data_IF_644873159407
#
_entry.id   IF_644873159407
#
_cell.length_a   1.000
_cell.length_b   1.000
_cell.length_c   1.000
_cell.angle_alpha   90.00
_cell.angle_beta   90.00
_cell.angle_gamma   90.00
#
_symmetry.space_group_name_H-M   'P 1'
#
loop_
_entity.id
_entity.type
_entity.pdbx_description
1 polymer ?
2 non-polymer ?
3 non-polymer ?
#
# COMPACT_ATOMS: atom_id res chain seq x y z
N UNK A 36 10.13 19.70 -4.22
CA UNK A 36 10.75 18.60 -4.94
C UNK A 36 10.00 17.27 -4.80
N UNK A 37 9.15 17.11 -3.78
CA UNK A 37 8.52 15.82 -3.50
C UNK A 37 7.41 15.57 -4.52
N UNK A 38 6.95 14.32 -4.59
CA UNK A 38 6.21 13.81 -5.74
C UNK A 38 5.24 12.74 -5.23
N UNK A 39 3.95 13.07 -5.14
CA UNK A 39 2.97 12.15 -4.56
C UNK A 39 2.39 11.16 -5.56
N UNK A 40 2.69 11.32 -6.86
CA UNK A 40 2.03 10.57 -7.95
C UNK A 40 0.53 10.54 -7.74
N UNK A 41 -0.02 11.68 -7.32
CA UNK A 41 -1.45 11.85 -7.17
C UNK A 41 -2.05 11.17 -5.97
N UNK A 42 -1.25 10.43 -5.20
CA UNK A 42 -1.69 9.81 -3.96
C UNK A 42 -1.60 10.83 -2.83
N UNK A 43 -2.74 11.17 -2.25
CA UNK A 43 -2.67 12.06 -1.10
C UNK A 43 -2.00 11.37 0.06
N UNK A 44 -2.24 10.07 0.20
CA UNK A 44 -1.82 9.27 1.33
C UNK A 44 -2.49 7.91 1.24
N UNK A 45 -2.03 6.97 2.05
CA UNK A 45 -2.79 5.76 2.36
C UNK A 45 -3.09 5.77 3.84
N UNK A 46 -4.33 5.48 4.21
CA UNK A 46 -4.71 5.42 5.63
C UNK A 46 -4.86 3.97 6.09
N UNK A 47 -4.16 3.64 7.17
CA UNK A 47 -4.33 2.32 7.75
C UNK A 47 -5.31 2.39 8.91
N UNK A 48 -6.06 1.32 9.10
CA UNK A 48 -6.75 1.09 10.37
C UNK A 48 -5.95 0.09 11.19
N UNK A 49 -5.52 0.52 12.38
CA UNK A 49 -4.62 -0.27 13.20
C UNK A 49 -5.02 -0.13 14.67
N UNK A 50 -4.53 -1.08 15.48
CA UNK A 50 -4.90 -1.09 16.88
C UNK A 50 -4.19 0.01 17.65
N UNK A 51 -2.88 0.15 17.43
CA UNK A 51 -2.06 1.09 18.17
C UNK A 51 -1.45 2.05 17.18
N UNK A 52 -2.24 3.04 16.75
CA UNK A 52 -1.72 4.01 15.80
C UNK A 52 -0.43 4.63 16.31
N UNK A 53 -0.46 5.14 17.55
CA UNK A 53 0.66 5.91 18.07
C UNK A 53 1.97 5.12 17.93
N UNK A 54 1.95 3.84 18.29
CA UNK A 54 3.18 3.06 18.28
C UNK A 54 3.46 2.42 16.92
N UNK A 55 2.42 1.93 16.24
CA UNK A 55 2.63 1.29 14.94
C UNK A 55 3.24 2.29 13.96
N UNK A 56 2.76 3.54 14.00
CA UNK A 56 3.30 4.59 13.14
C UNK A 56 4.81 4.69 13.26
N UNK A 57 5.34 4.49 14.46
CA UNK A 57 6.78 4.64 14.66
C UNK A 57 7.55 3.49 14.03
N UNK A 58 6.88 2.36 13.79
CA UNK A 58 7.51 1.26 13.10
C UNK A 58 8.16 1.74 11.83
N UNK A 59 7.38 2.46 11.02
CA UNK A 59 7.82 3.03 9.75
C UNK A 59 8.83 4.14 9.96
N UNK A 60 8.78 4.85 11.10
CA UNK A 60 9.81 5.83 11.39
C UNK A 60 11.14 5.13 11.64
N UNK A 61 11.14 4.10 12.48
CA UNK A 61 12.43 3.52 12.80
C UNK A 61 12.87 2.54 11.73
N UNK A 62 11.99 1.62 11.35
CA UNK A 62 12.40 0.57 10.41
C UNK A 62 12.49 1.04 8.96
N UNK A 63 11.78 2.10 8.57
CA UNK A 63 11.71 2.44 7.15
C UNK A 63 12.01 3.90 6.82
N UNK A 64 12.37 4.74 7.78
CA UNK A 64 12.84 6.06 7.46
C UNK A 64 11.79 7.15 7.37
N UNK A 65 10.56 6.91 7.84
CA UNK A 65 9.56 7.96 7.76
C UNK A 65 9.82 9.05 8.80
N UNK A 66 9.06 10.15 8.66
CA UNK A 66 9.15 11.27 9.57
C UNK A 66 7.76 11.66 10.05
N UNK A 67 7.60 11.98 11.33
CA UNK A 67 6.29 12.42 11.81
C UNK A 67 5.95 13.74 11.17
N UNK A 68 4.69 13.88 10.77
CA UNK A 68 4.31 15.06 9.98
C UNK A 68 3.09 15.75 10.56
N UNK A 69 2.00 15.02 10.77
CA UNK A 69 0.80 15.64 11.31
C UNK A 69 0.17 14.71 12.34
N UNK A 70 -0.74 15.28 13.11
CA UNK A 70 -1.42 14.52 14.14
C UNK A 70 -2.83 15.04 14.32
N UNK A 71 -3.75 14.12 14.66
CA UNK A 71 -5.13 14.47 14.94
C UNK A 71 -5.65 13.57 16.06
N UNK A 72 -6.13 14.18 17.14
CA UNK A 72 -6.56 13.43 18.31
C UNK A 72 -7.20 14.27 19.39
N UNK A 73 -7.01 13.83 20.63
CA UNK A 73 -7.57 14.54 21.78
C UNK A 73 -6.99 15.95 21.97
N UNK A 74 -5.93 16.28 21.24
CA UNK A 74 -5.27 17.59 21.28
C UNK A 74 -5.82 18.53 20.24
N UNK A 75 -6.66 18.03 19.34
CA UNK A 75 -7.37 18.84 18.35
C UNK A 75 -8.84 18.45 18.32
N UNK A 76 -9.36 18.04 19.48
CA UNK A 76 -10.77 17.79 19.70
C UNK A 76 -11.31 16.50 19.13
N UNK A 77 -10.47 15.62 18.60
CA UNK A 77 -10.95 14.38 18.01
C UNK A 77 -11.24 13.42 19.17
N UNK A 78 -12.49 13.42 19.63
CA UNK A 78 -12.91 12.69 20.81
C UNK A 78 -12.93 11.17 20.63
N UNK A 79 -12.78 10.66 19.40
CA UNK A 79 -13.01 9.24 19.15
C UNK A 79 -11.89 8.51 18.42
N UNK A 80 -11.00 9.21 17.72
CA UNK A 80 -9.97 8.53 16.95
C UNK A 80 -8.73 9.41 16.92
N UNK A 81 -7.58 8.76 16.86
CA UNK A 81 -6.32 9.45 16.71
C UNK A 81 -5.75 9.11 15.34
N UNK A 82 -5.11 10.08 14.70
CA UNK A 82 -4.48 9.83 13.42
C UNK A 82 -3.05 10.35 13.46
N UNK A 83 -2.13 9.51 13.00
CA UNK A 83 -0.72 9.84 12.90
C UNK A 83 -0.32 9.66 11.45
N UNK A 84 0.14 10.74 10.83
CA UNK A 84 0.62 10.68 9.45
C UNK A 84 2.13 10.81 9.48
N UNK A 85 2.81 9.84 8.89
CA UNK A 85 4.24 9.84 8.66
C UNK A 85 4.46 9.83 7.16
N UNK A 86 5.54 10.50 6.74
CA UNK A 86 5.80 10.73 5.32
C UNK A 86 7.22 10.29 5.00
N UNK A 87 7.41 9.79 3.77
CA UNK A 87 8.75 9.53 3.24
C UNK A 87 8.73 10.08 1.81
N UNK A 88 9.36 11.24 1.64
CA UNK A 88 9.34 11.96 0.37
C UNK A 88 7.88 11.98 -0.09
N UNK A 89 7.57 11.36 -1.23
CA UNK A 89 6.19 11.34 -1.69
C UNK A 89 5.27 10.41 -0.92
N UNK A 90 5.81 9.41 -0.24
CA UNK A 90 4.98 8.41 0.45
C UNK A 90 4.44 8.99 1.74
N UNK A 91 3.12 8.92 1.92
CA UNK A 91 2.45 9.47 3.09
C UNK A 91 1.47 8.44 3.61
N UNK A 92 1.71 7.95 4.83
CA UNK A 92 0.82 7.02 5.50
C UNK A 92 0.05 7.73 6.61
N UNK A 93 -1.21 7.34 6.78
CA UNK A 93 -2.01 7.74 7.91
C UNK A 93 -2.32 6.48 8.71
N UNK A 94 -2.09 6.53 10.02
CA UNK A 94 -2.48 5.48 10.93
C UNK A 94 -3.55 6.03 11.87
N UNK A 95 -4.61 5.27 12.04
CA UNK A 95 -5.81 5.76 12.69
C UNK A 95 -6.32 4.69 13.63
N UNK A 96 -6.49 5.08 14.90
CA UNK A 96 -6.90 4.19 15.97
C UNK A 96 -8.02 4.84 16.77
N UNK A 97 -8.96 4.05 17.26
CA UNK A 97 -9.91 4.58 18.25
C UNK A 97 -9.20 4.89 19.56
N UNK A 98 -9.56 6.02 20.16
CA UNK A 98 -9.01 6.36 21.46
C UNK A 98 -9.89 5.87 22.60
N UNK A 99 -11.04 5.28 22.29
CA UNK A 99 -11.98 4.92 23.34
C UNK A 99 -12.61 3.56 22.99
N UNK A 100 -13.28 2.96 23.97
CA UNK A 100 -13.92 1.66 23.78
C UNK A 100 -15.34 1.85 23.23
N UNK A 101 -16.00 0.73 22.94
CA UNK A 101 -17.35 0.75 22.36
C UNK A 101 -18.35 1.42 23.30
N UNK A 102 -18.77 0.69 24.35
CA UNK A 102 -19.63 1.27 25.40
C UNK A 102 -18.75 1.85 26.50
N UNK A 103 -18.07 2.94 26.15
CA UNK A 103 -17.20 3.67 27.09
C UNK A 103 -18.07 4.35 28.13
N UNK A 104 -18.20 3.71 29.30
CA UNK A 104 -19.19 4.07 30.32
C UNK A 104 -18.74 5.21 31.23
N UNK A 105 -17.50 5.68 31.14
CA UNK A 105 -16.95 6.67 32.08
C UNK A 105 -17.31 8.12 31.74
N UNK A 106 -17.13 8.54 30.48
CA UNK A 106 -17.26 9.96 30.14
C UNK A 106 -18.55 10.21 29.43
N UNK A 107 -18.56 10.26 28.09
CA UNK A 107 -19.73 10.56 27.32
C UNK A 107 -20.45 9.27 26.89
N UNK A 108 -21.75 9.40 26.62
CA UNK A 108 -22.42 8.50 25.70
C UNK A 108 -22.08 8.96 24.30
N UNK A 109 -21.68 8.02 23.45
CA UNK A 109 -21.29 8.38 22.10
C UNK A 109 -22.52 8.70 21.26
N UNK A 110 -22.49 9.75 20.43
CA UNK A 110 -23.55 9.96 19.44
C UNK A 110 -23.67 8.75 18.53
N UNK A 111 -24.87 8.57 18.00
CA UNK A 111 -25.18 7.33 17.31
C UNK A 111 -24.27 7.12 16.11
N UNK A 112 -24.02 8.18 15.35
CA UNK A 112 -23.12 8.05 14.19
C UNK A 112 -21.73 7.63 14.64
N UNK A 113 -21.28 8.12 15.79
CA UNK A 113 -19.89 7.91 16.16
C UNK A 113 -19.69 6.53 16.77
N UNK A 114 -20.60 6.08 17.65
CA UNK A 114 -20.47 4.72 18.16
C UNK A 114 -20.47 3.72 17.02
N UNK A 115 -21.25 3.98 15.96
CA UNK A 115 -21.19 3.14 14.77
C UNK A 115 -19.78 3.15 14.17
N UNK A 116 -19.14 4.31 14.15
CA UNK A 116 -17.79 4.39 13.60
C UNK A 116 -16.79 3.60 14.46
N UNK A 117 -16.83 3.81 15.77
CA UNK A 117 -16.03 3.00 16.67
C UNK A 117 -16.33 1.51 16.49
N UNK A 118 -17.62 1.14 16.51
CA UNK A 118 -17.99 -0.26 16.31
C UNK A 118 -17.41 -0.80 15.01
N UNK A 119 -17.51 -0.01 13.94
CA UNK A 119 -16.99 -0.43 12.64
C UNK A 119 -15.49 -0.69 12.72
N UNK A 120 -14.76 0.19 13.39
CA UNK A 120 -13.31 0.07 13.44
C UNK A 120 -12.88 -1.21 14.17
N UNK A 121 -13.55 -1.54 15.27
CA UNK A 121 -13.20 -2.78 15.96
C UNK A 121 -13.54 -3.99 15.10
N UNK A 122 -14.67 -3.96 14.41
CA UNK A 122 -15.04 -5.13 13.61
C UNK A 122 -14.07 -5.35 12.45
N UNK A 123 -13.47 -4.27 11.95
CA UNK A 123 -12.47 -4.42 10.90
C UNK A 123 -11.17 -4.97 11.48
N UNK A 124 -10.74 -4.46 12.63
CA UNK A 124 -9.55 -5.01 13.28
C UNK A 124 -9.75 -6.46 13.71
N UNK A 125 -10.98 -6.85 14.00
CA UNK A 125 -11.20 -8.26 14.33
C UNK A 125 -11.06 -9.12 13.08
N UNK A 126 -11.91 -8.85 12.08
CA UNK A 126 -11.92 -9.67 10.88
C UNK A 126 -10.55 -9.68 10.21
N UNK A 127 -9.91 -8.51 10.14
CA UNK A 127 -8.74 -8.33 9.27
C UNK A 127 -7.45 -8.07 10.01
N UNK A 128 -7.49 -7.39 11.17
CA UNK A 128 -6.28 -6.93 11.82
C UNK A 128 -5.71 -5.69 11.16
N UNK A 129 -4.64 -5.17 11.78
CA UNK A 129 -3.85 -4.06 11.22
C UNK A 129 -3.65 -4.24 9.72
N UNK A 130 -3.91 -3.17 8.97
CA UNK A 130 -3.73 -3.23 7.52
C UNK A 130 -4.17 -1.93 6.86
N UNK A 131 -3.92 -1.85 5.54
CA UNK A 131 -4.34 -0.69 4.77
C UNK A 131 -5.87 -0.70 4.67
N UNK A 132 -6.48 0.46 4.89
CA UNK A 132 -7.93 0.60 4.74
C UNK A 132 -8.32 1.44 3.53
N UNK A 133 -7.65 2.56 3.29
CA UNK A 133 -8.16 3.52 2.33
C UNK A 133 -7.01 4.14 1.56
N UNK A 134 -7.15 4.16 0.24
CA UNK A 134 -6.25 4.87 -0.65
C UNK A 134 -6.93 6.16 -1.08
N UNK A 135 -6.26 7.28 -0.91
CA UNK A 135 -6.88 8.58 -1.13
C UNK A 135 -6.10 9.33 -2.19
N UNK A 136 -6.83 9.87 -3.15
CA UNK A 136 -6.28 10.47 -4.37
C UNK A 136 -6.54 11.97 -4.35
N UNK A 137 -5.47 12.74 -4.57
CA UNK A 137 -5.62 14.16 -4.87
C UNK A 137 -6.38 14.30 -6.18
N UNK A 138 -7.58 14.87 -6.11
CA UNK A 138 -8.48 14.88 -7.26
C UNK A 138 -9.03 16.28 -7.42
N UNK A 139 -9.06 16.76 -8.65
CA UNK A 139 -9.85 17.94 -8.97
C UNK A 139 -11.26 17.44 -9.23
N UNK A 140 -12.24 18.13 -8.66
CA UNK A 140 -13.63 17.79 -8.87
C UNK A 140 -14.00 16.45 -8.24
N UNK A 141 -14.18 16.47 -6.92
CA UNK A 141 -14.64 15.26 -6.24
C UNK A 141 -16.06 14.92 -6.67
N UNK A 142 -16.93 15.92 -6.72
CA UNK A 142 -18.31 15.69 -7.14
C UNK A 142 -18.38 14.92 -8.46
N UNK A 143 -17.51 15.24 -9.42
CA UNK A 143 -17.60 14.56 -10.72
C UNK A 143 -17.02 13.15 -10.68
N UNK A 144 -15.81 13.01 -10.14
CA UNK A 144 -15.19 11.69 -10.09
C UNK A 144 -16.00 10.78 -9.19
N UNK A 145 -16.63 11.34 -8.15
CA UNK A 145 -17.54 10.57 -7.32
C UNK A 145 -18.79 10.17 -8.10
N UNK A 146 -19.37 11.13 -8.83
CA UNK A 146 -20.61 10.89 -9.57
C UNK A 146 -20.46 9.72 -10.55
N UNK A 147 -19.47 9.80 -11.44
CA UNK A 147 -19.26 8.72 -12.42
C UNK A 147 -19.04 7.38 -11.71
N UNK A 148 -18.31 7.40 -10.59
CA UNK A 148 -17.98 6.15 -9.89
C UNK A 148 -19.25 5.40 -9.51
N UNK A 149 -20.23 6.10 -8.93
CA UNK A 149 -21.40 5.37 -8.43
C UNK A 149 -22.41 5.14 -9.55
N UNK A 150 -22.46 6.00 -10.56
CA UNK A 150 -23.26 5.72 -11.75
C UNK A 150 -22.94 4.32 -12.29
N UNK A 151 -21.66 3.97 -12.32
CA UNK A 151 -21.19 2.66 -12.76
C UNK A 151 -21.10 1.66 -11.64
N UNK A 152 -21.76 1.91 -10.52
CA UNK A 152 -22.02 0.90 -9.54
C UNK A 152 -21.07 0.83 -8.36
N UNK A 153 -20.30 1.89 -8.10
CA UNK A 153 -19.45 1.89 -6.93
C UNK A 153 -20.31 1.80 -5.67
N UNK A 154 -19.84 1.04 -4.69
CA UNK A 154 -20.45 1.03 -3.36
C UNK A 154 -20.06 2.31 -2.61
N UNK A 155 -20.98 3.24 -2.48
CA UNK A 155 -20.64 4.50 -1.83
C UNK A 155 -20.30 4.26 -0.37
N UNK A 156 -19.32 5.01 0.13
CA UNK A 156 -18.99 5.02 1.54
C UNK A 156 -19.11 6.40 2.16
N UNK A 157 -18.98 7.48 1.40
CA UNK A 157 -18.97 8.81 1.98
C UNK A 157 -19.26 9.74 0.81
N UNK A 158 -20.52 10.12 0.65
CA UNK A 158 -20.87 11.07 -0.39
C UNK A 158 -20.04 12.33 -0.21
N UNK A 159 -19.93 13.15 -1.25
CA UNK A 159 -19.17 14.39 -1.12
C UNK A 159 -19.58 15.17 0.13
N UNK A 160 -18.57 15.65 0.85
CA UNK A 160 -18.78 16.46 2.04
C UNK A 160 -17.56 17.35 2.19
N UNK A 161 -17.62 18.25 3.15
CA UNK A 161 -16.67 19.34 3.19
C UNK A 161 -16.20 19.57 4.62
N UNK A 162 -15.19 18.81 5.03
CA UNK A 162 -14.55 19.04 6.32
C UNK A 162 -13.91 20.43 6.32
N UNK A 163 -14.14 21.19 7.39
CA UNK A 163 -13.87 22.63 7.40
C UNK A 163 -13.32 23.04 8.76
N UNK A 164 -11.99 23.09 8.88
CA UNK A 164 -11.34 23.63 10.07
C UNK A 164 -11.18 25.14 9.89
N UNK A 165 -10.30 25.75 10.68
CA UNK A 165 -10.04 27.18 10.63
C UNK A 165 -8.98 27.55 9.61
N UNK A 166 -8.19 26.58 9.15
CA UNK A 166 -7.24 26.79 8.08
C UNK A 166 -7.83 26.52 6.71
N UNK A 167 -9.11 26.17 6.63
CA UNK A 167 -9.67 26.05 5.31
C UNK A 167 -10.52 24.81 5.16
N UNK A 168 -10.69 24.40 3.89
CA UNK A 168 -11.76 23.50 3.49
C UNK A 168 -11.28 22.51 2.45
N UNK A 169 -11.99 21.38 2.41
CA UNK A 169 -11.64 20.23 1.58
C UNK A 169 -12.90 19.43 1.35
N UNK A 170 -13.00 18.83 0.17
CA UNK A 170 -14.13 18.01 -0.21
C UNK A 170 -13.63 16.59 -0.37
N UNK A 171 -14.36 15.65 0.21
CA UNK A 171 -13.96 14.27 0.09
C UNK A 171 -15.17 13.44 -0.26
N UNK A 172 -14.87 12.24 -0.69
CA UNK A 172 -15.87 11.20 -0.83
C UNK A 172 -15.11 9.89 -0.81
N UNK A 173 -15.83 8.79 -0.64
CA UNK A 173 -15.14 7.52 -0.53
C UNK A 173 -16.01 6.38 -1.06
N UNK A 174 -15.38 5.41 -1.68
CA UNK A 174 -16.09 4.25 -2.16
C UNK A 174 -15.35 2.94 -1.96
N UNK A 175 -16.13 1.89 -1.87
CA UNK A 175 -15.60 0.60 -1.60
C UNK A 175 -15.01 0.20 -2.88
N UNK A 176 -13.79 -0.37 -2.87
CA UNK A 176 -13.26 -0.90 -4.07
C UNK A 176 -12.86 -2.31 -3.86
N UNK A 177 -11.67 -2.53 -3.43
CA UNK A 177 -11.15 -3.87 -3.32
C UNK A 177 -11.55 -4.34 -1.96
N UNK A 178 -12.51 -5.24 -1.92
CA UNK A 178 -13.01 -5.72 -0.66
C UNK A 178 -13.49 -4.56 0.14
N UNK A 179 -13.12 -4.53 1.41
CA UNK A 179 -13.53 -3.46 2.29
C UNK A 179 -12.55 -2.30 2.33
N UNK A 180 -11.40 -2.45 1.68
CA UNK A 180 -10.57 -1.29 1.42
C UNK A 180 -11.31 -0.32 0.52
N UNK A 181 -10.76 0.89 0.39
CA UNK A 181 -11.53 1.98 -0.18
C UNK A 181 -10.60 2.90 -0.95
N UNK A 182 -11.21 3.71 -1.80
CA UNK A 182 -10.57 4.86 -2.41
C UNK A 182 -11.29 6.12 -1.94
N UNK A 183 -10.52 7.16 -1.67
CA UNK A 183 -11.06 8.44 -1.25
C UNK A 183 -10.59 9.54 -2.18
N UNK A 184 -11.54 10.38 -2.61
CA UNK A 184 -11.27 11.47 -3.53
C UNK A 184 -11.19 12.77 -2.74
N UNK A 185 -10.10 13.51 -2.96
CA UNK A 185 -9.77 14.67 -2.14
C UNK A 185 -9.56 15.85 -3.06
N UNK A 186 -10.33 16.91 -2.83
CA UNK A 186 -10.21 18.14 -3.60
C UNK A 186 -9.94 19.28 -2.63
N UNK A 187 -8.69 19.71 -2.56
CA UNK A 187 -8.35 20.88 -1.78
C UNK A 187 -9.06 22.10 -2.34
N UNK A 188 -9.65 22.90 -1.46
CA UNK A 188 -10.25 24.17 -1.85
C UNK A 188 -9.49 25.26 -1.12
N UNK A 189 -10.04 25.79 -0.03
CA UNK A 189 -9.39 26.85 0.74
C UNK A 189 -8.47 26.33 1.85
N UNK A 190 -8.28 25.02 1.99
CA UNK A 190 -7.46 24.53 3.09
C UNK A 190 -5.99 24.80 2.81
N UNK A 191 -5.29 25.29 3.84
CA UNK A 191 -3.89 25.64 3.72
C UNK A 191 -2.99 24.94 4.73
N UNK A 192 -3.56 24.26 5.72
CA UNK A 192 -2.81 23.76 6.84
C UNK A 192 -1.86 22.64 6.52
N UNK A 193 -1.42 21.93 7.56
CA UNK A 193 -0.41 20.88 7.35
C UNK A 193 -0.87 19.79 6.39
N UNK A 194 -2.11 19.33 6.54
CA UNK A 194 -2.51 18.06 5.94
C UNK A 194 -3.99 18.01 5.63
N UNK A 195 -4.83 17.83 6.64
CA UNK A 195 -6.25 17.97 6.41
C UNK A 195 -6.83 18.79 7.55
N UNK A 196 -8.11 19.16 7.53
CA UNK A 196 -8.71 19.77 8.70
C UNK A 196 -8.64 18.87 9.92
N UNK A 197 -8.52 19.49 11.10
CA UNK A 197 -8.36 18.75 12.32
C UNK A 197 -6.94 18.35 12.63
N UNK A 198 -6.06 18.31 11.64
CA UNK A 198 -4.69 17.93 11.90
C UNK A 198 -3.86 19.14 12.33
N UNK A 199 -2.95 18.89 13.26
CA UNK A 199 -1.90 19.83 13.61
C UNK A 199 -0.58 19.34 13.02
N UNK A 200 0.29 20.28 12.68
CA UNK A 200 1.60 19.91 12.16
C UNK A 200 2.43 19.27 13.25
N UNK A 201 3.51 18.71 12.77
CA UNK A 201 4.43 18.03 13.61
C UNK A 201 5.61 18.78 13.99
N UNK A 202 5.73 18.72 15.28
CA UNK A 202 6.67 19.44 16.05
C UNK A 202 8.02 18.71 15.97
N UNK A 203 8.69 18.86 14.83
CA UNK A 203 10.07 18.47 14.69
C UNK A 203 10.35 17.05 14.37
N UNK A 204 11.61 16.79 14.08
CA UNK A 204 12.08 15.59 13.48
C UNK A 204 12.18 14.51 14.49
N UNK A 205 12.40 13.30 14.01
CA UNK A 205 12.63 12.16 14.87
C UNK A 205 14.13 11.92 15.02
N UNK A 206 14.54 11.68 16.27
CA UNK A 206 15.96 11.58 16.59
C UNK A 206 16.58 10.28 16.09
N UNK A 207 15.81 9.19 16.03
CA UNK A 207 16.37 7.90 15.66
C UNK A 207 16.96 7.91 14.26
N UNK A 208 16.67 8.93 13.47
CA UNK A 208 17.09 8.98 12.07
C UNK A 208 18.42 9.67 11.86
N UNK A 209 18.95 10.35 12.88
CA UNK A 209 20.33 10.81 12.81
C UNK A 209 21.31 9.66 13.03
N UNK A 210 20.82 8.49 13.42
CA UNK A 210 21.64 7.31 13.64
C UNK A 210 21.35 6.22 12.64
N UNK A 211 20.34 6.39 11.82
CA UNK A 211 19.97 5.29 10.98
C UNK A 211 20.22 5.63 9.51
N UNK A 212 20.74 4.69 8.73
CA UNK A 212 20.92 4.92 7.31
C UNK A 212 19.59 5.21 6.64
N UNK A 213 19.54 6.21 5.79
CA UNK A 213 18.26 6.66 5.22
C UNK A 213 17.74 5.70 4.16
N UNK A 214 16.44 5.80 3.88
CA UNK A 214 15.76 4.93 2.93
C UNK A 214 15.13 5.83 1.87
N UNK A 215 15.76 5.92 0.70
CA UNK A 215 15.32 6.83 -0.36
C UNK A 215 14.11 6.25 -1.09
N UNK A 216 12.95 6.32 -0.43
CA UNK A 216 11.68 6.00 -1.07
C UNK A 216 11.13 7.23 -1.76
N UNK A 217 10.50 7.03 -2.92
CA UNK A 217 10.04 8.13 -3.76
C UNK A 217 8.56 8.42 -3.58
N UNK A 218 7.70 7.48 -3.95
CA UNK A 218 6.26 7.69 -3.84
C UNK A 218 5.55 6.35 -3.78
N UNK A 219 4.23 6.44 -3.61
CA UNK A 219 3.41 5.24 -3.61
C UNK A 219 3.28 4.72 -5.04
N UNK A 220 3.71 3.46 -5.28
CA UNK A 220 3.67 2.94 -6.64
C UNK A 220 2.30 2.36 -7.00
N UNK A 221 1.72 1.56 -6.11
CA UNK A 221 0.36 1.04 -6.30
C UNK A 221 -0.10 0.41 -4.98
N UNK A 222 -1.34 -0.08 -5.00
CA UNK A 222 -1.94 -0.69 -3.81
C UNK A 222 -3.10 -1.59 -4.21
N UNK A 223 -3.08 -2.83 -3.73
CA UNK A 223 -4.18 -3.76 -3.91
C UNK A 223 -4.63 -4.17 -2.52
N UNK A 224 -5.75 -3.59 -2.07
CA UNK A 224 -6.29 -3.84 -0.75
C UNK A 224 -6.90 -5.20 -0.52
N UNK A 225 -6.87 -6.10 -1.50
CA UNK A 225 -7.39 -7.45 -1.30
C UNK A 225 -7.10 -8.26 -2.55
N UNK A 226 -6.40 -9.38 -2.40
CA UNK A 226 -5.95 -10.13 -3.58
C UNK A 226 -6.73 -11.42 -3.78
N UNK A 227 -7.95 -11.51 -3.25
CA UNK A 227 -8.84 -12.60 -3.65
C UNK A 227 -9.28 -12.40 -5.09
N UNK A 228 -9.43 -13.51 -5.78
CA UNK A 228 -9.73 -13.45 -7.16
C UNK A 228 -11.03 -12.77 -7.29
N UNK A 229 -12.01 -13.18 -6.51
CA UNK A 229 -13.33 -12.69 -6.74
C UNK A 229 -13.29 -11.23 -6.50
N UNK A 230 -12.64 -10.88 -5.42
CA UNK A 230 -12.55 -9.53 -5.04
C UNK A 230 -11.79 -8.69 -6.02
N UNK A 231 -10.69 -9.20 -6.54
CA UNK A 231 -9.91 -8.44 -7.47
C UNK A 231 -10.72 -8.22 -8.71
N UNK A 232 -11.39 -9.26 -9.14
CA UNK A 232 -12.12 -9.22 -10.35
C UNK A 232 -13.14 -8.18 -10.21
N UNK A 233 -13.83 -8.18 -9.09
CA UNK A 233 -14.98 -7.37 -8.96
C UNK A 233 -14.54 -5.97 -9.08
N UNK A 234 -13.44 -5.66 -8.44
CA UNK A 234 -12.92 -4.30 -8.42
C UNK A 234 -12.43 -3.88 -9.80
N UNK A 235 -11.86 -4.82 -10.56
CA UNK A 235 -11.35 -4.47 -11.88
C UNK A 235 -12.48 -4.20 -12.87
N UNK A 236 -13.43 -5.14 -12.98
CA UNK A 236 -14.64 -4.90 -13.76
C UNK A 236 -15.27 -3.56 -13.42
N UNK A 237 -15.29 -3.21 -12.14
CA UNK A 237 -15.82 -1.92 -11.76
C UNK A 237 -14.96 -0.79 -12.33
N UNK A 238 -13.63 -0.95 -12.28
CA UNK A 238 -12.77 0.09 -12.81
C UNK A 238 -13.00 0.27 -14.30
N UNK A 239 -13.05 -0.84 -15.04
CA UNK A 239 -13.27 -0.81 -16.48
C UNK A 239 -14.51 0.00 -16.85
N UNK A 240 -15.61 -0.24 -16.14
CA UNK A 240 -16.84 0.51 -16.37
C UNK A 240 -16.68 1.98 -15.99
N UNK A 241 -15.60 2.35 -15.35
CA UNK A 241 -15.35 3.73 -14.99
C UNK A 241 -14.54 4.45 -16.06
N UNK A 242 -14.04 3.72 -17.04
CA UNK A 242 -13.26 4.30 -18.12
C UNK A 242 -14.16 5.13 -19.03
N UNK A 243 -13.67 6.30 -19.39
CA UNK A 243 -14.34 7.18 -20.33
C UNK A 243 -13.33 8.07 -21.00
N UNK A 244 -13.76 9.27 -21.38
CA UNK A 244 -12.81 10.23 -21.95
C UNK A 244 -12.05 10.95 -20.86
N UNK A 245 -12.72 11.29 -19.75
CA UNK A 245 -12.02 11.80 -18.59
C UNK A 245 -11.08 10.73 -18.07
N UNK A 246 -9.88 11.15 -17.66
CA UNK A 246 -8.91 10.15 -17.23
C UNK A 246 -9.25 9.61 -15.85
N UNK A 247 -9.08 8.31 -15.72
CA UNK A 247 -9.42 7.57 -14.52
C UNK A 247 -8.50 7.96 -13.36
N UNK A 248 -9.06 7.91 -12.14
CA UNK A 248 -8.39 8.55 -10.99
C UNK A 248 -7.13 7.82 -10.55
N UNK A 249 -7.07 6.50 -10.75
CA UNK A 249 -5.92 5.68 -10.40
C UNK A 249 -5.41 4.99 -11.65
N UNK A 250 -4.44 5.62 -12.31
CA UNK A 250 -3.77 5.01 -13.45
C UNK A 250 -3.15 3.67 -13.06
N UNK A 251 -2.56 3.60 -11.86
CA UNK A 251 -1.86 2.38 -11.43
C UNK A 251 -2.81 1.20 -11.26
N UNK A 252 -4.07 1.44 -10.89
CA UNK A 252 -5.05 0.35 -10.86
C UNK A 252 -5.50 -0.06 -12.26
N UNK A 253 -5.61 0.90 -13.19
CA UNK A 253 -6.03 0.59 -14.55
C UNK A 253 -4.99 -0.27 -15.27
N UNK A 254 -3.72 -0.02 -14.98
CA UNK A 254 -2.66 -0.81 -15.59
C UNK A 254 -2.49 -2.17 -14.91
N UNK A 255 -2.73 -2.25 -13.61
CA UNK A 255 -2.70 -3.55 -12.93
C UNK A 255 -3.78 -4.43 -13.51
N UNK A 256 -5.03 -3.93 -13.52
CA UNK A 256 -6.14 -4.71 -14.03
C UNK A 256 -5.91 -5.11 -15.48
N UNK A 257 -5.34 -4.21 -16.29
CA UNK A 257 -5.01 -4.55 -17.67
C UNK A 257 -3.98 -5.67 -17.74
N UNK A 258 -2.84 -5.53 -17.05
CA UNK A 258 -1.75 -6.51 -17.16
C UNK A 258 -2.15 -7.89 -16.62
N UNK A 259 -2.95 -7.93 -15.57
CA UNK A 259 -3.29 -9.21 -14.95
C UNK A 259 -4.57 -9.82 -15.49
N UNK A 260 -5.28 -9.10 -16.35
CA UNK A 260 -6.47 -9.67 -16.98
C UNK A 260 -6.11 -10.63 -18.09
N UNK A 261 -4.88 -10.54 -18.60
CA UNK A 261 -4.44 -11.40 -19.70
C UNK A 261 -4.29 -12.84 -19.20
N UNK A 262 -4.75 -13.08 -17.97
CA UNK A 262 -4.57 -14.37 -17.32
C UNK A 262 -5.30 -14.47 -15.98
N UNK A 263 -6.16 -15.47 -15.85
CA UNK A 263 -6.95 -15.66 -14.66
C UNK A 263 -7.62 -17.05 -14.66
N UNK A 279 -1.20 -20.63 -7.61
CA UNK A 279 -0.05 -21.49 -7.35
C UNK A 279 -0.48 -22.83 -6.78
N UNK A 280 0.43 -23.48 -6.04
CA UNK A 280 0.27 -24.80 -5.41
C UNK A 280 1.23 -24.82 -4.21
N UNK A 281 0.74 -25.11 -2.98
CA UNK A 281 1.62 -25.04 -1.80
C UNK A 281 2.02 -26.40 -1.25
N UNK A 282 2.91 -26.39 -0.26
CA UNK A 282 3.39 -27.62 0.38
C UNK A 282 3.61 -27.37 1.86
N UNK A 283 3.14 -28.31 2.67
CA UNK A 283 3.41 -28.29 4.12
C UNK A 283 4.76 -28.93 4.39
N UNK A 284 5.81 -28.42 3.73
CA UNK A 284 7.14 -29.01 3.75
C UNK A 284 7.98 -28.55 4.94
N UNK A 287 10.21 -25.35 5.06
CA UNK A 287 9.04 -24.67 4.50
C UNK A 287 8.99 -24.81 2.99
N UNK A 288 8.04 -24.12 2.35
CA UNK A 288 7.96 -24.12 0.90
C UNK A 288 9.17 -23.41 0.31
N UNK A 289 9.60 -23.88 -0.87
CA UNK A 289 10.76 -23.27 -1.49
C UNK A 289 10.45 -21.84 -1.91
N UNK A 290 9.17 -21.54 -2.13
CA UNK A 290 8.74 -20.17 -2.38
C UNK A 290 8.78 -19.36 -1.10
N UNK A 291 8.88 -20.04 0.04
CA UNK A 291 8.89 -19.42 1.38
C UNK A 291 7.57 -18.67 1.50
N UNK A 292 7.57 -17.41 1.91
CA UNK A 292 6.33 -16.71 2.17
C UNK A 292 5.68 -16.07 0.94
N UNK A 293 6.27 -16.17 -0.26
CA UNK A 293 5.51 -15.73 -1.44
C UNK A 293 4.34 -16.65 -1.72
N UNK A 294 4.38 -17.89 -1.21
CA UNK A 294 3.23 -18.79 -1.37
C UNK A 294 2.04 -18.27 -0.54
N UNK A 295 2.31 -17.79 0.68
CA UNK A 295 1.27 -17.09 1.44
C UNK A 295 0.83 -15.82 0.72
N UNK A 296 1.78 -15.14 0.06
CA UNK A 296 1.38 -13.94 -0.67
C UNK A 296 0.41 -14.28 -1.78
N UNK A 297 0.70 -15.35 -2.52
CA UNK A 297 -0.10 -15.63 -3.71
C UNK A 297 -1.41 -16.34 -3.35
N UNK A 298 -1.37 -17.26 -2.39
CA UNK A 298 -2.52 -18.09 -2.09
C UNK A 298 -3.21 -17.75 -0.78
N UNK A 299 -2.64 -16.86 0.02
CA UNK A 299 -3.27 -16.44 1.24
C UNK A 299 -4.54 -15.67 0.96
N UNK A 300 -5.51 -15.79 1.85
CA UNK A 300 -6.76 -15.05 1.70
C UNK A 300 -6.61 -13.64 2.25
N UNK A 301 -7.37 -12.71 1.65
CA UNK A 301 -7.38 -11.33 2.10
C UNK A 301 -6.00 -10.73 2.21
N UNK A 302 -5.07 -11.23 1.39
CA UNK A 302 -3.74 -10.65 1.32
C UNK A 302 -3.84 -9.27 0.69
N UNK A 303 -3.07 -8.33 1.22
CA UNK A 303 -2.83 -7.05 0.59
C UNK A 303 -1.35 -6.90 0.33
N UNK A 304 -1.01 -5.88 -0.46
CA UNK A 304 0.33 -5.33 -0.48
C UNK A 304 0.23 -3.90 -1.00
N UNK A 305 1.09 -3.04 -0.47
CA UNK A 305 1.25 -1.69 -0.97
C UNK A 305 2.68 -1.56 -1.47
N UNK A 306 2.86 -1.01 -2.66
CA UNK A 306 4.18 -0.93 -3.24
C UNK A 306 4.68 0.51 -3.18
N UNK A 307 5.99 0.63 -3.04
CA UNK A 307 6.65 1.90 -2.80
C UNK A 307 7.82 2.01 -3.76
N UNK A 308 7.72 2.90 -4.74
CA UNK A 308 8.77 3.11 -5.72
C UNK A 308 10.03 3.71 -5.09
N UNK A 309 11.19 3.17 -5.48
CA UNK A 309 12.48 3.73 -5.14
C UNK A 309 13.29 3.92 -6.43
N UNK A 310 14.14 4.94 -6.47
CA UNK A 310 15.07 5.06 -7.61
C UNK A 310 16.22 4.08 -7.52
N UNK A 311 16.54 3.57 -6.32
CA UNK A 311 17.62 2.61 -6.13
C UNK A 311 17.13 1.51 -5.19
N UNK A 312 16.72 0.37 -5.74
CA UNK A 312 16.26 -0.72 -4.89
C UNK A 312 17.42 -1.34 -4.12
N UNK A 313 18.65 -1.28 -4.64
CA UNK A 313 19.78 -1.81 -3.89
C UNK A 313 20.03 -0.96 -2.65
N UNK A 314 20.16 0.35 -2.86
CA UNK A 314 20.30 1.27 -1.73
C UNK A 314 19.13 1.13 -0.77
N UNK A 315 17.91 1.20 -1.31
CA UNK A 315 16.73 1.06 -0.49
C UNK A 315 16.79 -0.24 0.29
N UNK A 316 16.89 -1.38 -0.41
CA UNK A 316 16.80 -2.67 0.27
C UNK A 316 17.92 -2.82 1.30
N UNK A 317 19.13 -2.36 0.97
CA UNK A 317 20.25 -2.46 1.90
C UNK A 317 19.95 -1.72 3.19
N UNK A 318 19.73 -0.40 3.09
CA UNK A 318 19.43 0.42 4.26
C UNK A 318 18.22 -0.06 5.03
N UNK A 319 17.36 -0.87 4.43
CA UNK A 319 16.23 -1.48 5.13
C UNK A 319 16.62 -2.81 5.77
N UNK A 320 17.49 -3.56 5.09
CA UNK A 320 18.10 -4.73 5.72
C UNK A 320 18.82 -4.35 7.01
N UNK A 321 19.50 -3.20 7.00
CA UNK A 321 20.30 -2.76 8.14
C UNK A 321 19.47 -2.03 9.18
N UNK A 322 18.35 -1.41 8.80
CA UNK A 322 17.43 -0.91 9.81
C UNK A 322 16.63 -2.03 10.48
N UNK A 323 16.71 -3.25 9.96
CA UNK A 323 16.05 -4.39 10.57
C UNK A 323 14.82 -4.91 9.86
N UNK A 324 14.55 -4.46 8.63
CA UNK A 324 13.39 -4.96 7.89
C UNK A 324 13.77 -6.29 7.24
N UNK A 325 12.78 -7.17 7.04
CA UNK A 325 13.06 -8.56 6.66
C UNK A 325 12.22 -8.99 5.47
N UNK A 326 12.88 -9.52 4.45
CA UNK A 326 12.21 -9.84 3.18
C UNK A 326 12.16 -11.35 2.94
N UNK A 327 11.27 -11.74 2.02
CA UNK A 327 11.18 -13.14 1.67
C UNK A 327 12.43 -13.53 0.89
N UNK A 328 12.82 -14.78 1.04
CA UNK A 328 13.94 -15.32 0.29
C UNK A 328 13.39 -16.07 -0.90
N UNK A 329 13.75 -15.62 -2.11
CA UNK A 329 13.43 -16.38 -3.30
C UNK A 329 14.51 -17.44 -3.44
N UNK A 330 14.18 -18.61 -3.99
CA UNK A 330 15.19 -19.67 -4.11
C UNK A 330 16.24 -19.33 -5.15
N UNK A 331 17.33 -20.08 -5.06
CA UNK A 331 18.45 -19.97 -5.99
C UNK A 331 18.02 -20.29 -7.42
N UNK A 332 17.17 -21.32 -7.57
CA UNK A 332 16.66 -21.72 -8.88
C UNK A 332 16.00 -20.59 -9.64
N UNK A 333 15.51 -19.56 -8.94
CA UNK A 333 14.92 -18.41 -9.61
C UNK A 333 15.97 -17.66 -10.41
N UNK A 334 17.12 -17.42 -9.80
CA UNK A 334 18.16 -16.63 -10.46
C UNK A 334 18.87 -17.43 -11.53
N UNK A 335 19.10 -18.72 -11.27
CA UNK A 335 19.50 -19.70 -12.27
C UNK A 335 18.74 -19.49 -13.58
N UNK A 336 17.43 -19.67 -13.53
CA UNK A 336 16.63 -19.54 -14.73
C UNK A 336 16.58 -18.10 -15.24
N UNK A 337 16.64 -17.13 -14.32
CA UNK A 337 16.48 -15.74 -14.74
C UNK A 337 17.73 -15.23 -15.45
N UNK A 338 18.92 -15.70 -15.04
CA UNK A 338 20.14 -15.24 -15.70
C UNK A 338 20.16 -15.66 -17.17
N UNK A 339 19.62 -16.84 -17.48
CA UNK A 339 19.52 -17.28 -18.86
C UNK A 339 18.49 -16.46 -19.63
N UNK A 340 17.32 -16.24 -19.01
CA UNK A 340 16.27 -15.49 -19.70
C UNK A 340 16.76 -14.08 -20.04
N UNK A 341 17.33 -13.38 -19.05
CA UNK A 341 17.85 -12.05 -19.29
C UNK A 341 18.93 -12.05 -20.37
N UNK A 342 19.79 -13.07 -20.37
CA UNK A 342 20.88 -13.10 -21.35
C UNK A 342 20.36 -13.37 -22.75
N UNK A 343 19.60 -14.46 -22.91
CA UNK A 343 19.06 -14.79 -24.22
C UNK A 343 18.35 -13.60 -24.84
N UNK A 344 17.64 -12.81 -24.02
CA UNK A 344 16.91 -11.64 -24.49
C UNK A 344 17.78 -10.38 -24.57
N UNK A 345 19.08 -10.48 -24.32
CA UNK A 345 19.94 -9.32 -24.43
C UNK A 345 19.50 -8.14 -23.59
N UNK A 346 18.83 -8.39 -22.47
CA UNK A 346 18.46 -7.34 -21.52
C UNK A 346 19.61 -7.20 -20.55
N UNK A 347 20.37 -6.11 -20.65
CA UNK A 347 21.49 -5.86 -19.76
C UNK A 347 21.04 -4.91 -18.67
N UNK A 348 21.12 -5.36 -17.41
CA UNK A 348 20.71 -4.57 -16.26
C UNK A 348 21.82 -3.61 -15.83
N UNK A 349 21.40 -2.51 -15.20
CA UNK A 349 22.34 -1.63 -14.52
C UNK A 349 22.99 -2.31 -13.32
N UNK A 350 22.17 -2.91 -12.46
CA UNK A 350 22.64 -3.42 -11.17
C UNK A 350 23.27 -4.81 -11.33
N UNK A 351 24.30 -5.06 -10.55
CA UNK A 351 24.96 -6.36 -10.61
C UNK A 351 23.95 -7.46 -10.30
N UNK A 352 23.81 -8.40 -11.24
CA UNK A 352 22.90 -9.51 -11.02
C UNK A 352 23.17 -10.22 -9.69
N UNK A 353 24.43 -10.26 -9.28
CA UNK A 353 24.79 -11.03 -8.10
C UNK A 353 24.31 -10.36 -6.81
N UNK A 354 24.18 -9.04 -6.81
CA UNK A 354 23.62 -8.31 -5.67
C UNK A 354 22.09 -8.45 -5.62
N UNK A 355 21.44 -8.45 -6.78
CA UNK A 355 20.00 -8.70 -6.82
C UNK A 355 19.70 -10.11 -6.30
N UNK A 356 20.64 -11.04 -6.45
CA UNK A 356 20.45 -12.38 -5.92
C UNK A 356 20.61 -12.40 -4.41
N UNK A 357 21.70 -11.82 -3.91
CA UNK A 357 21.89 -11.74 -2.46
C UNK A 357 20.67 -11.11 -1.79
N UNK A 358 20.09 -10.08 -2.40
CA UNK A 358 19.03 -9.34 -1.76
C UNK A 358 17.66 -9.94 -2.02
N UNK A 359 17.59 -11.14 -2.57
CA UNK A 359 16.31 -11.79 -2.87
C UNK A 359 15.38 -10.88 -3.67
N UNK A 360 15.96 -9.96 -4.46
CA UNK A 360 15.22 -9.05 -5.33
C UNK A 360 14.74 -9.80 -6.56
N UNK A 361 13.55 -9.42 -7.05
CA UNK A 361 12.91 -10.08 -8.19
C UNK A 361 13.09 -9.25 -9.45
N UNK A 362 12.88 -9.89 -10.60
CA UNK A 362 13.02 -9.24 -11.89
C UNK A 362 11.86 -9.60 -12.78
N UNK A 363 11.27 -8.60 -13.42
CA UNK A 363 10.42 -8.79 -14.57
C UNK A 363 10.88 -7.82 -15.66
N UNK A 364 10.61 -8.16 -16.91
CA UNK A 364 11.04 -7.28 -18.00
C UNK A 364 10.19 -7.49 -19.24
N UNK A 365 10.40 -6.60 -20.20
CA UNK A 365 9.91 -6.77 -21.58
C UNK A 365 11.02 -6.32 -22.52
N UNK A 366 10.62 -5.91 -23.73
CA UNK A 366 11.58 -5.54 -24.76
C UNK A 366 12.20 -4.17 -24.48
N UNK A 367 11.48 -3.29 -23.81
CA UNK A 367 11.93 -1.93 -23.57
C UNK A 367 12.67 -1.71 -22.26
N UNK A 368 12.54 -2.63 -21.31
CA UNK A 368 13.24 -2.49 -20.05
C UNK A 368 12.71 -3.49 -19.03
N UNK A 369 13.14 -3.27 -17.78
CA UNK A 369 12.89 -4.23 -16.71
C UNK A 369 12.42 -3.51 -15.46
N UNK A 370 11.92 -4.29 -14.50
CA UNK A 370 11.63 -3.80 -13.18
C UNK A 370 12.37 -4.67 -12.16
N UNK A 371 12.60 -4.10 -10.98
CA UNK A 371 13.19 -4.79 -9.85
C UNK A 371 12.23 -4.74 -8.68
N UNK A 372 11.94 -5.91 -8.10
CA UNK A 372 10.85 -6.11 -7.16
C UNK A 372 11.35 -6.90 -5.95
N UNK A 373 10.77 -6.59 -4.77
CA UNK A 373 11.06 -7.30 -3.53
C UNK A 373 9.90 -7.14 -2.57
N UNK A 374 9.69 -8.15 -1.71
CA UNK A 374 8.60 -8.14 -0.75
C UNK A 374 9.10 -8.38 0.66
N UNK A 375 8.54 -7.63 1.62
CA UNK A 375 8.84 -7.93 3.02
C UNK A 375 8.18 -9.25 3.42
N UNK A 376 8.73 -9.85 4.47
CA UNK A 376 8.01 -10.90 5.16
C UNK A 376 6.70 -10.30 5.65
N UNK A 377 5.66 -11.10 5.90
CA UNK A 377 4.40 -10.50 6.37
C UNK A 377 4.66 -9.65 7.61
N UNK A 378 4.09 -8.44 7.62
CA UNK A 378 4.43 -7.46 8.64
C UNK A 378 3.83 -7.79 9.99
N UNK A 379 2.81 -8.62 10.02
CA UNK A 379 2.07 -8.88 11.24
C UNK A 379 1.91 -10.37 11.40
N UNK A 380 1.29 -10.73 12.52
CA UNK A 380 1.10 -12.14 12.86
C UNK A 380 0.06 -12.78 11.95
N UNK A 381 -0.71 -11.97 11.24
CA UNK A 381 -1.41 -12.63 10.15
C UNK A 381 -0.58 -12.53 8.86
N UNK A 382 -0.60 -13.57 8.02
CA UNK A 382 0.22 -13.56 6.79
C UNK A 382 -0.48 -12.81 5.68
N UNK A 383 -1.04 -11.63 5.98
CA UNK A 383 -1.98 -10.99 5.08
C UNK A 383 -1.56 -9.63 4.56
N UNK A 384 -0.60 -8.97 5.19
CA UNK A 384 -0.17 -7.64 4.76
C UNK A 384 1.31 -7.68 4.43
N UNK A 385 1.65 -7.25 3.22
CA UNK A 385 3.03 -7.19 2.77
C UNK A 385 3.31 -5.78 2.25
N UNK A 386 4.58 -5.43 2.13
CA UNK A 386 4.99 -4.21 1.44
C UNK A 386 5.99 -4.57 0.34
N UNK A 387 5.79 -4.03 -0.86
CA UNK A 387 6.63 -4.26 -2.02
C UNK A 387 7.50 -3.03 -2.29
N UNK A 388 8.79 -3.25 -2.54
CA UNK A 388 9.69 -2.20 -3.00
C UNK A 388 10.06 -2.50 -4.44
N UNK A 389 9.86 -1.52 -5.32
CA UNK A 389 9.98 -1.73 -6.76
C UNK A 389 10.77 -0.58 -7.36
N UNK A 390 11.60 -0.91 -8.36
CA UNK A 390 12.40 0.06 -9.08
C UNK A 390 12.20 -0.18 -10.58
N UNK A 391 11.80 0.85 -11.30
CA UNK A 391 11.44 0.73 -12.70
C UNK A 391 12.52 1.35 -13.58
N UNK A 392 12.88 0.62 -14.67
CA UNK A 392 13.79 1.08 -15.74
C UNK A 392 13.03 0.80 -17.02
N UNK A 393 12.08 1.67 -17.32
CA UNK A 393 11.22 1.56 -18.49
C UNK A 393 10.51 0.21 -18.55
N UNK A 394 9.60 0.03 -17.59
CA UNK A 394 8.69 -1.11 -17.60
C UNK A 394 7.47 -0.73 -16.80
N UNK A 395 6.34 -0.54 -17.48
CA UNK A 395 5.08 -0.29 -16.79
C UNK A 395 4.53 -1.55 -16.13
N UNK A 396 5.25 -2.68 -16.21
CA UNK A 396 4.77 -3.92 -15.63
C UNK A 396 4.59 -3.89 -14.13
N UNK A 397 3.91 -4.92 -13.64
CA UNK A 397 3.61 -5.02 -12.22
C UNK A 397 4.06 -6.36 -11.64
N UNK A 398 4.86 -7.12 -12.38
CA UNK A 398 5.38 -8.37 -11.89
C UNK A 398 4.61 -9.59 -12.34
N UNK A 399 3.77 -9.48 -13.36
CA UNK A 399 3.06 -10.65 -13.84
C UNK A 399 4.02 -11.79 -14.18
N UNK A 400 5.21 -11.47 -14.69
CA UNK A 400 6.17 -12.53 -15.00
C UNK A 400 6.61 -13.33 -13.80
N UNK A 401 6.72 -12.68 -12.64
CA UNK A 401 7.20 -13.36 -11.46
C UNK A 401 6.22 -14.39 -10.94
N UNK A 402 4.94 -14.33 -11.34
CA UNK A 402 4.04 -15.44 -11.02
C UNK A 402 4.50 -16.70 -11.73
N UNK A 403 4.73 -16.60 -13.03
CA UNK A 403 5.22 -17.76 -13.78
C UNK A 403 6.54 -18.23 -13.23
N UNK A 404 7.49 -17.30 -13.07
CA UNK A 404 8.81 -17.67 -12.57
C UNK A 404 8.71 -18.32 -11.18
N UNK A 405 8.04 -17.66 -10.23
CA UNK A 405 8.00 -18.18 -8.85
C UNK A 405 7.20 -19.47 -8.75
N UNK A 406 6.05 -19.53 -9.44
CA UNK A 406 5.32 -20.79 -9.49
C UNK A 406 6.19 -21.90 -10.07
N UNK A 407 6.94 -21.60 -11.12
CA UNK A 407 7.88 -22.57 -11.68
C UNK A 407 8.98 -22.94 -10.69
N UNK A 408 9.20 -22.11 -9.65
CA UNK A 408 10.28 -22.40 -8.70
C UNK A 408 9.91 -23.55 -7.78
N UNK A 409 8.72 -23.51 -7.20
CA UNK A 409 8.25 -24.68 -6.47
C UNK A 409 8.08 -25.86 -7.42
N UNK A 410 7.71 -25.60 -8.68
CA UNK A 410 7.47 -26.66 -9.64
C UNK A 410 8.65 -27.64 -9.72
N UNK A 411 9.85 -27.11 -10.01
CA UNK A 411 11.02 -27.98 -10.07
C UNK A 411 11.32 -28.63 -8.72
N UNK A 412 10.85 -28.04 -7.61
CA UNK A 412 11.09 -28.55 -6.26
C UNK A 412 10.05 -29.59 -5.85
N UNK A 413 8.79 -29.36 -6.19
CA UNK A 413 7.76 -30.39 -5.97
C UNK A 413 7.92 -31.55 -6.96
N UNK A 414 8.29 -31.24 -8.21
CA UNK A 414 8.63 -32.28 -9.19
C UNK A 414 9.86 -33.08 -8.77
N UNK A 415 10.71 -32.48 -7.96
CA UNK A 415 11.88 -33.19 -7.44
C UNK A 415 11.42 -34.28 -6.53
N UNK A 416 10.40 -33.96 -5.75
CA UNK A 416 9.78 -34.85 -4.78
C UNK A 416 10.48 -34.75 -3.42
X LIG B 1 3.90 -5.43 -7.32
X LIG C 1 -1.99 -11.48 -9.31
X LIG C 1 -4.17 -9.97 -10.18
X LIG C 1 2.41 -8.67 -7.49
X LIG C 1 -3.18 -13.66 -10.07
X LIG C 1 -5.41 -9.32 -10.68
X LIG C 1 -1.15 -9.33 -8.62
X LIG C 1 -1.73 -7.76 -8.63
X LIG C 1 -0.70 -6.75 -8.83
X LIG C 1 0.64 -7.05 -7.96
X LIG C 1 1.03 -8.54 -7.60
X LIG C 1 0.29 -9.47 -8.68
X LIG C 1 -2.01 -10.17 -9.19
X LIG C 1 -3.19 -9.37 -9.63
X LIG C 1 -3.03 -12.14 -9.88
X LIG C 1 -4.12 -11.34 -10.32
X LIG C 1 3.11 -9.74 -8.35
X LIG C 1 -5.51 -9.64 -12.13
X LIG C 1 -1.59 -9.60 -7.20
X LIG C 1 -2.81 -7.80 -9.30
X LIG C 1 1.50 -6.14 -7.46
X LIG C 1 3.13 -7.46 -7.11
X LIG C 1 0.52 -10.77 -8.45
X LIG C 1 -0.88 -12.10 -8.84
X LIG C 1 -5.16 -12.00 -10.86
X LIG C 1 -5.29 -7.98 -10.61
#
# INVERSE_FOLDING_TARGET
MAPGALLVTSQNGRTSPLYDSDGYVPAPAALVVGGEVNYRGYHHAEWWVGNAKQVAQFYITRMGFEPVAHKGLETGSRFFASHVVQNNGVRFVFTSPVRSSARQTLKAAPLADQARLDEMYDHLDKHGDGVKDVAFEVDDVLAVYENAVANGAESVSSPHTDSCDEGDVISAAIKTYGDTTHTFIQRTTYTGPFLPGYRSCTTVDSANKFLPPVNLEAIDHCVGNQDWDEMSDACDFYERCLGFHRFWSVDDKDICTEFSALKSIVMSSPNQVVKMPINEPAHGKKKSQIEEYVDFYNGPGVQHIALRTPNIIEAVSNLRSRGVEFISVPDTYYENMRLRLKAAGMKLEESFDIIQKLNILIDFDEGGYLLQLFTKPLMDRPTVFIEIIQRNNFDGFGAGNFKSLFEAIEREQDLRGNL
CO CO
AIY C10 C13 C15 C20 C22 C1 C2 C3 C4 C5 C6 C7 C8 C11 C12 C16 C23 C25 O9 O14 O17 O18 O19 O21 O24
#
